data_IF_238457450608
#
_entry.id   IF_238457450608
#
_cell.length_a   1.000
_cell.length_b   1.000
_cell.length_c   1.000
_cell.angle_alpha   90.00
_cell.angle_beta   90.00
_cell.angle_gamma   90.00
#
_symmetry.space_group_name_H-M   'P 1'
#
loop_
_entity.id
_entity.type
_entity.pdbx_description
1 polymer ?
#
# COMPACT_ATOMS: atom_id res chain seq x y z
N UNK A 1 -16.43 -3.74 -3.33
CA UNK A 1 -16.04 -2.16 -2.43
C UNK A 1 -14.58 -2.04 -3.78
N UNK A 2 -14.76 -0.69 -4.11
CA UNK A 2 -13.28 -0.51 -4.96
C UNK A 2 -12.32 -0.65 -4.46
N UNK A 3 -11.26 -1.12 -5.35
CA UNK A 3 -9.98 -1.03 -4.58
C UNK A 3 -9.10 0.20 -4.51
N UNK A 4 -8.21 0.33 -4.52
CA UNK A 4 -7.30 1.71 -3.89
C UNK A 4 -6.85 2.04 -5.56
N UNK A 5 -6.50 1.24 -6.50
CA UNK A 5 -6.26 1.44 -7.65
C UNK A 5 -7.85 2.08 -8.72
N UNK A 6 -8.93 1.56 -8.52
CA UNK A 6 -10.29 1.78 -9.13
C UNK A 6 -10.73 3.25 -8.62
N UNK A 7 -10.08 3.48 -6.84
CA UNK A 7 -10.16 4.77 -6.01
C UNK A 7 -9.61 5.48 -7.11
N UNK A 8 -8.40 5.62 -6.92
CA UNK A 8 -7.63 7.09 -7.61
C UNK A 8 -7.86 6.56 -9.63
N UNK A 9 -7.86 5.86 -9.67
CA UNK A 9 -8.45 6.26 -11.48
C UNK A 9 -9.82 6.80 -11.35
N UNK A 10 -10.26 6.81 -10.80
CA UNK A 10 -11.68 6.99 -10.69
C UNK A 10 -11.60 8.98 -10.87
N UNK A 11 -10.98 9.40 -9.48
CA UNK A 11 -10.77 10.64 -9.09
C UNK A 11 -9.98 10.99 -10.43
N UNK A 12 -8.79 10.49 -11.13
CA UNK A 12 -7.88 11.05 -11.72
C UNK A 12 -9.07 11.08 -13.50
N UNK A 13 -10.23 10.18 -13.86
CA UNK A 13 -11.21 10.75 -15.06
C UNK A 13 -11.72 11.85 -14.41
N UNK A 14 -11.98 11.98 -13.49
CA UNK A 14 -13.15 13.53 -12.67
C UNK A 14 -12.03 14.29 -13.11
N UNK A 15 -10.97 14.30 -12.84
CA UNK A 15 -10.08 15.58 -12.94
C UNK A 15 -9.88 16.02 -14.65
N UNK A 16 -9.61 14.72 -15.66
CA UNK A 16 -9.07 14.33 -16.67
C UNK A 16 -10.40 15.46 -17.17
N UNK A 17 -12.05 14.77 -17.16
CA UNK A 17 -12.83 15.60 -17.55
C UNK A 17 -12.67 16.85 -17.61
N UNK A 18 -12.61 17.55 -16.58
CA UNK A 18 -12.33 18.44 -16.36
C UNK A 18 -11.19 19.85 -16.80
N UNK A 19 -10.05 19.27 -17.33
CA UNK A 19 -9.22 19.26 -18.28
C UNK A 19 -9.23 19.17 -19.76
N UNK A 20 -10.50 18.45 -19.96
CA UNK A 20 -10.81 18.35 -21.85
C UNK A 20 -10.23 19.56 -22.36
N UNK A 21 -10.90 20.67 -22.25
CA UNK A 21 -10.81 22.01 -23.12
C UNK A 21 -9.30 22.79 -22.96
N UNK A 22 -8.04 22.25 -22.09
CA UNK A 22 -6.47 23.24 -21.98
C UNK A 22 -5.94 22.32 -22.32
N UNK A 23 -5.55 22.95 -23.85
CA UNK A 23 -4.52 22.76 -24.60
C UNK A 23 -3.16 22.93 -24.31
N UNK A 24 -3.47 24.22 -23.80
CA UNK A 24 -1.82 24.66 -22.88
C UNK A 24 -1.40 23.56 -22.04
N UNK A 25 -1.76 22.68 -21.49
CA UNK A 25 -1.43 22.07 -20.26
C UNK A 25 -1.63 20.45 -20.84
N UNK A 26 -1.67 20.52 -22.08
CA UNK A 26 -1.75 19.05 -22.93
C UNK A 26 -0.97 18.10 -22.20
N UNK A 27 0.89 18.35 -22.01
CA UNK A 27 1.62 17.39 -21.71
C UNK A 27 1.65 16.73 -20.45
N UNK A 28 1.24 17.83 -19.63
CA UNK A 28 0.82 17.15 -18.54
C UNK A 28 -0.76 16.21 -18.22
N UNK A 29 -1.43 16.87 -19.50
CA UNK A 29 -2.54 15.72 -19.15
C UNK A 29 -2.53 14.41 -19.80
N UNK A 30 -1.96 14.33 -20.64
CA UNK A 30 -1.17 13.11 -21.81
C UNK A 30 -0.63 12.42 -20.22
N UNK A 31 0.13 12.61 -19.27
CA UNK A 31 1.03 12.27 -18.45
C UNK A 31 0.35 11.75 -17.72
N UNK A 32 -0.81 12.53 -17.17
CA UNK A 32 -1.75 11.64 -15.97
C UNK A 32 -2.94 10.92 -16.64
N UNK A 33 -3.08 10.72 -18.13
CA UNK A 33 -3.87 9.52 -18.57
C UNK A 33 -3.07 8.61 -19.16
N UNK A 34 -1.42 8.55 -19.34
CA UNK A 34 -1.02 7.35 -19.10
C UNK A 34 -0.74 6.77 -17.80
N UNK A 35 -1.01 7.53 -16.76
CA UNK A 35 -0.67 6.87 -15.42
C UNK A 35 -1.95 6.25 -14.85
N UNK A 36 -3.22 7.14 -15.18
CA UNK A 36 -4.38 6.15 -15.24
C UNK A 36 -4.77 4.99 -15.90
N UNK A 37 -3.79 4.99 -16.98
CA UNK A 37 -3.64 3.41 -17.68
C UNK A 37 -2.62 2.77 -16.78
N UNK A 38 -2.25 2.90 -16.37
CA UNK A 38 -1.11 1.80 -15.99
C UNK A 38 -1.69 1.54 -14.55
N UNK A 39 -2.54 2.36 -14.03
CA UNK A 39 -3.07 1.81 -12.81
C UNK A 39 -4.63 0.46 -13.43
N UNK A 40 -4.68 0.68 -13.98
CA UNK A 40 -5.67 -0.17 -14.29
C UNK A 40 -5.22 -1.78 -15.16
N UNK A 41 -4.11 -1.96 -15.48
CA UNK A 41 -2.89 -2.96 -15.88
C UNK A 41 -2.39 -3.22 -14.63
N UNK A 42 -2.19 -2.37 -13.29
CA UNK A 42 -1.70 -2.81 -12.19
C UNK A 42 -2.34 -3.42 -11.06
N UNK A 43 -2.01 -4.93 -11.15
CA UNK A 43 -2.34 -5.73 -9.89
C UNK A 43 -2.33 -5.18 -8.53
N UNK A 44 -2.78 -4.85 -7.35
CA UNK A 44 -2.86 -4.22 -6.11
C UNK A 44 -2.13 -5.35 -5.08
N UNK A 45 -1.18 -5.68 -4.79
CA UNK A 45 -0.50 -6.08 -3.62
C UNK A 45 -1.07 -6.53 -2.41
N UNK A 46 -1.71 -7.41 -1.99
CA UNK A 46 -2.53 -8.05 -0.43
C UNK A 46 -1.51 -7.80 0.64
N UNK A 47 -0.03 -7.66 0.33
CA UNK A 47 0.36 -6.85 1.47
C UNK A 47 0.77 -5.53 1.42
N UNK A 48 0.34 -4.57 2.25
CA UNK A 48 0.29 -3.24 2.01
C UNK A 48 1.53 -2.95 3.09
N UNK A 49 2.40 -2.53 2.58
CA UNK A 49 3.49 -1.42 3.16
C UNK A 49 3.10 -0.09 3.37
N UNK A 50 3.74 0.24 4.28
CA UNK A 50 3.69 1.85 4.61
C UNK A 50 3.92 2.55 3.59
N UNK A 51 4.74 2.45 2.46
CA UNK A 51 5.42 3.35 1.94
C UNK A 51 3.99 3.76 0.76
N UNK A 52 3.08 2.30 0.51
CA UNK A 52 2.41 2.29 -0.58
C UNK A 52 0.73 2.89 -0.12
N UNK A 53 1.13 3.15 1.31
CA UNK A 53 -0.18 3.50 1.83
C UNK A 53 0.04 5.39 1.97
N UNK A 54 1.15 5.54 2.39
CA UNK A 54 1.28 6.79 2.08
C UNK A 54 1.14 7.54 0.85
N UNK A 55 1.95 7.07 -0.26
CA UNK A 55 1.67 7.22 -1.73
C UNK A 55 0.36 7.46 -2.02
N UNK A 56 -0.39 6.39 -2.01
CA UNK A 56 -2.30 6.56 -2.06
C UNK A 56 -2.14 7.94 -1.64
N UNK A 57 -2.23 8.25 -0.29
CA UNK A 57 -2.75 9.11 0.39
C UNK A 57 -2.72 10.43 -0.02
N UNK A 58 -1.07 10.99 -0.54
CA UNK A 58 -0.57 12.07 -0.94
C UNK A 58 -1.12 12.25 -2.28
N UNK A 59 -0.93 10.98 -3.36
CA UNK A 59 -1.80 11.05 -4.42
C UNK A 59 -3.22 11.65 -4.50
N UNK A 60 -3.50 10.88 -3.67
CA UNK A 60 -5.44 11.20 -3.36
C UNK A 60 -5.22 12.83 -3.02
N UNK A 61 -4.86 12.86 -2.13
CA UNK A 61 -4.76 14.46 -1.58
C UNK A 61 -4.26 15.80 -2.75
N UNK A 62 -3.15 15.30 -3.57
CA UNK A 62 -2.89 16.02 -4.58
C UNK A 62 -3.62 16.26 -5.63
N UNK A 63 -4.67 15.00 -6.02
CA UNK A 63 -5.96 15.16 -6.55
C UNK A 63 -7.03 15.93 -6.81
N UNK A 64 -7.85 15.64 -5.15
CA UNK A 64 -8.91 16.72 -4.63
C UNK A 64 -8.16 18.30 -4.75
N UNK A 65 -7.01 18.44 -4.05
CA UNK A 65 -6.86 19.62 -4.36
C UNK A 65 -7.06 20.53 -5.47
N UNK A 66 -6.65 19.82 -6.65
CA UNK A 66 -6.68 20.14 -8.23
C UNK A 66 -8.04 20.13 -8.31
N UNK A 67 -8.99 19.58 -8.05
CA UNK A 67 -10.20 19.16 -8.52
C UNK A 67 -10.73 20.41 -7.96
N UNK A 68 -10.88 20.88 -6.51
CA UNK A 68 -11.55 21.88 -5.86
C UNK A 68 -11.11 22.73 -6.30
N UNK A 69 -9.71 23.29 -6.97
CA UNK A 69 -9.15 24.27 -7.81
C UNK A 69 -9.68 24.43 -9.15
N UNK A 70 -10.02 23.25 -9.99
CA UNK A 70 -10.84 22.93 -11.07
C UNK A 70 -12.19 23.60 -10.91
N UNK A 71 -12.67 24.10 -9.51
CA UNK A 71 -14.24 24.16 -9.62
C UNK A 71 -14.12 25.64 -9.36
N UNK A 72 -13.00 26.40 -9.12
CA UNK A 72 -13.26 27.46 -8.38
C UNK A 72 -12.70 28.55 -9.36
N UNK A 73 -11.35 28.31 -9.86
CA UNK A 73 -10.49 29.63 -10.52
C UNK A 73 -9.69 28.85 -11.49
N UNK A 74 -9.60 29.81 -12.75
CA UNK A 74 -8.76 29.42 -13.87
C UNK A 74 -7.68 30.52 -14.21
N UNK A 75 -6.45 29.69 -13.13
CA UNK A 75 -5.38 30.54 -13.63
C UNK A 75 -4.48 29.04 -14.06
N UNK A 76 -3.74 29.42 -15.16
CA UNK A 76 -3.18 28.35 -15.99
C UNK A 76 -2.36 28.14 -15.58
N UNK A 77 -1.47 29.17 -14.90
CA UNK A 77 0.19 28.81 -14.17
C UNK A 77 0.02 27.54 -12.58
N UNK A 78 -0.96 28.74 -12.12
CA UNK A 78 -1.17 27.62 -10.78
C UNK A 78 -2.14 26.07 -10.86
N UNK A 79 -2.62 25.99 -11.74
CA UNK A 79 -3.24 25.06 -12.58
C UNK A 79 -2.30 23.91 -12.95
N UNK A 80 -0.94 24.78 -13.42
CA UNK A 80 0.22 23.78 -14.39
C UNK A 80 0.38 23.11 -12.96
N UNK A 81 0.47 23.94 -12.43
CA UNK A 81 1.55 23.55 -10.95
C UNK A 81 1.24 22.64 -10.20
N UNK A 82 -0.43 22.50 -10.00
CA UNK A 82 -0.92 21.24 -9.17
C UNK A 82 -0.86 20.21 -9.79
N UNK A 83 -1.26 20.61 -11.34
CA UNK A 83 -1.66 19.54 -12.02
C UNK A 83 0.01 18.53 -11.90
N UNK A 84 1.16 19.02 -12.27
CA UNK A 84 2.64 18.51 -12.13
C UNK A 84 2.15 17.75 -10.83
N UNK A 85 2.27 18.40 -9.85
CA UNK A 85 1.45 17.72 -8.41
C UNK A 85 1.32 16.66 -8.31
N UNK A 86 -0.25 16.27 -8.57
CA UNK A 86 -0.78 15.29 -9.11
C UNK A 86 0.02 14.23 -9.63
N UNK A 87 0.44 14.61 -10.90
CA UNK A 87 0.93 13.61 -11.80
C UNK A 87 2.65 13.13 -10.87
N UNK A 88 3.09 13.56 -10.17
CA UNK A 88 4.52 13.52 -9.57
C UNK A 88 4.05 12.51 -8.27
N UNK A 89 3.02 12.86 -7.71
CA UNK A 89 2.35 11.96 -6.42
C UNK A 89 2.03 10.92 -7.20
N UNK A 90 0.99 10.34 -8.13
CA UNK A 90 0.44 9.79 -9.09
C UNK A 90 1.68 8.62 -9.33
N UNK A 91 2.58 9.25 -9.77
CA UNK A 91 4.01 8.28 -10.33
C UNK A 91 4.80 7.77 -8.94
N UNK A 92 4.26 8.44 -7.75
CA UNK A 92 5.16 7.99 -7.09
C UNK A 92 4.65 6.38 -6.24
N UNK A 93 3.35 6.92 -6.38
CA UNK A 93 2.27 5.42 -6.04
C UNK A 93 2.29 4.99 -6.76
N UNK A 94 2.48 4.85 -8.45
CA UNK A 94 3.02 3.14 -8.80
C UNK A 94 4.50 2.71 -8.95
N UNK A 95 4.94 3.31 -8.80
CA UNK A 95 6.33 3.07 -8.15
C UNK A 95 6.51 2.34 -6.75
N UNK A 96 5.83 3.12 -5.88
CA UNK A 96 5.58 2.00 -5.06
C UNK A 96 5.28 0.85 -4.62
N UNK A 97 3.62 1.05 -5.95
CA UNK A 97 3.16 -0.54 -6.36
C UNK A 97 4.05 -1.64 -6.69
N UNK A 98 4.63 -0.94 -7.46
CA UNK A 98 5.85 -2.22 -8.52
C UNK A 98 6.78 -2.67 -7.20
N UNK A 99 7.31 -1.65 -6.45
CA UNK A 99 7.91 -1.85 -5.13
C UNK A 99 7.93 -2.70 -4.19
N UNK A 100 6.53 -2.74 -3.91
CA UNK A 100 6.24 -3.35 -2.83
C UNK A 100 5.79 -4.80 -3.77
N UNK A 101 4.85 -5.02 -4.93
CA UNK A 101 4.90 -6.54 -5.41
C UNK A 101 6.35 -7.07 -5.31
N UNK A 102 7.73 -6.57 -6.13
CA UNK A 102 9.15 -6.77 -5.89
C UNK A 102 9.57 -7.51 -4.49
N UNK A 103 8.70 -6.72 -3.57
CA UNK A 103 9.11 -6.61 -1.80
C UNK A 103 8.88 -7.92 -1.17
N UNK A 104 7.20 -8.26 -1.79
CA UNK A 104 6.40 -9.62 -1.65
C UNK A 104 6.79 -10.69 -1.76
N UNK A 105 6.81 -10.60 -3.04
CA UNK A 105 7.52 -11.91 -4.39
C UNK A 105 8.72 -12.26 -3.37
N UNK A 106 9.66 -11.26 -3.23
CA UNK A 106 11.28 -11.77 -1.98
C UNK A 106 10.93 -12.46 -0.71
N UNK A 107 9.42 -11.57 0.02
CA UNK A 107 9.50 -11.75 1.09
C UNK A 107 8.61 -13.26 1.29
N UNK A 108 8.07 -13.37 0.28
CA UNK A 108 7.43 -15.11 0.03
C UNK A 108 8.00 -16.39 -0.64
N UNK A 109 9.32 -15.82 -1.15
CA UNK A 109 10.26 -16.61 -1.54
C UNK A 109 11.18 -17.01 -0.60
N UNK A 110 11.55 -16.19 0.11
CA UNK A 110 12.47 -15.87 0.96
C UNK A 110 12.86 -17.87 1.70
N UNK A 111 11.84 -17.91 2.29
CA UNK A 111 11.81 -19.66 3.00
C UNK A 111 12.11 -20.65 1.90
N UNK A 112 11.99 -20.45 0.47
CA UNK A 112 11.96 -21.81 -0.26
C UNK A 112 13.68 -21.61 -0.15
N UNK A 113 14.22 -20.47 -0.40
CA UNK A 113 15.59 -20.41 -0.88
C UNK A 113 16.33 -20.70 0.48
N UNK A 114 15.85 -20.48 1.46
CA UNK A 114 16.78 -20.66 3.10
C UNK A 114 16.61 -22.47 3.22
N UNK A 115 15.47 -22.73 2.33
CA UNK A 115 15.08 -24.39 2.69
C UNK A 115 16.30 -25.16 1.82
N UNK A 116 16.14 -24.42 0.27
CA UNK A 116 17.52 -25.35 -0.59
C UNK A 116 19.03 -25.04 0.28
N UNK A 117 19.38 -24.01 0.86
CA UNK A 117 20.57 -23.82 1.21
C UNK A 117 21.02 -24.88 3.35
N UNK A 118 19.68 -24.97 3.83
CA UNK A 118 19.63 -26.24 4.45
C UNK A 118 19.71 -27.22 4.03
N UNK A 119 19.23 -27.62 2.86
CA UNK A 119 19.33 -29.17 2.24
C UNK A 119 20.71 -29.49 1.92
N UNK A 120 21.61 -28.34 0.68
CA UNK A 120 22.74 -28.38 0.78
C UNK A 120 23.67 -28.51 1.95
N UNK A 121 23.84 -27.83 3.14
CA UNK A 121 24.30 -28.16 4.07
C UNK A 121 24.29 -29.47 4.65
N UNK A 122 22.69 -30.24 4.76
CA UNK A 122 22.53 -31.45 4.72
C UNK A 122 23.54 -32.53 3.78
N UNK A 123 23.41 -32.05 2.86
CA UNK A 123 24.41 -33.07 1.75
C UNK A 123 25.51 -33.32 2.07
N UNK A 124 26.44 -31.84 2.49
CA UNK A 124 27.71 -31.52 2.72
C UNK A 124 28.03 -32.48 3.99
N UNK A 125 27.33 -32.33 4.61
CA UNK A 125 27.49 -32.91 6.27
C UNK A 125 27.32 -34.41 6.06
N UNK A 126 26.38 -34.62 5.57
CA UNK A 126 26.00 -36.10 5.37
C UNK A 126 25.42 -36.51 4.15
N UNK A 127 26.42 -37.02 3.06
CA UNK A 127 25.96 -37.19 1.81
C UNK A 127 25.30 -38.51 1.85
N UNK A 128 23.95 -38.86 2.37
CA UNK A 128 23.39 -39.77 1.66
C UNK A 128 22.25 -39.76 0.46
N UNK A 129 21.67 -40.51 -0.06
CA UNK A 129 20.79 -40.94 -1.43
C UNK A 129 19.60 -39.85 -0.69
N UNK A 130 18.69 -39.79 0.16
CA UNK A 130 17.91 -39.32 1.00
C UNK A 130 17.81 -37.55 0.89
N UNK A 131 19.64 -37.52 1.36
CA UNK A 131 19.27 -35.90 1.55
C UNK A 131 19.53 -35.42 0.08
N UNK A 132 20.72 -36.15 -1.02
CA UNK A 132 20.81 -35.68 -2.16
C UNK A 132 19.43 -35.71 -3.09
N UNK A 133 18.38 -36.25 -2.51
CA UNK A 133 17.34 -36.28 -2.94
C UNK A 133 16.41 -35.08 -2.75
N UNK A 134 16.59 -34.56 -1.45
CA UNK A 134 16.35 -33.48 -0.54
C UNK A 134 16.47 -32.52 -1.22
N UNK A 135 17.96 -32.20 -1.34
CA UNK A 135 18.49 -30.84 -2.32
C UNK A 135 18.07 -31.40 -3.94
N UNK A 136 17.67 -32.22 -4.64
CA UNK A 136 17.23 -32.05 -5.98
C UNK A 136 15.92 -31.25 -6.14
N UNK A 137 14.96 -31.89 -5.29
CA UNK A 137 13.49 -31.43 -4.79
C UNK A 137 13.75 -29.84 -4.72
N UNK A 138 14.89 -29.68 -3.86
CA UNK A 138 14.53 -28.31 -3.19
C UNK A 138 15.06 -27.16 -4.54
N UNK A 139 15.86 -27.67 -5.04
CA UNK A 139 16.62 -26.96 -6.48
C UNK A 139 15.50 -27.04 -7.67
N UNK A 140 13.86 -27.93 -7.90
CA UNK A 140 12.46 -28.14 -8.77
C UNK A 140 12.07 -26.97 -8.09
N UNK A 141 12.02 -26.87 -6.93
CA UNK A 141 11.12 -26.39 -6.03
C UNK A 141 11.15 -24.91 -5.95
N UNK A 142 12.48 -24.54 -6.22
CA UNK A 142 13.43 -22.98 -6.00
C UNK A 142 12.72 -22.57 -7.56
N UNK A 143 12.97 -23.68 -8.48
CA UNK A 143 12.67 -23.09 -10.45
C UNK A 143 11.21 -22.86 -10.56
N UNK A 144 10.70 -24.06 -9.64
CA UNK A 144 8.95 -23.81 -10.08
C UNK A 144 9.05 -22.38 -9.08
N UNK A 145 9.43 -22.08 -8.39
CA UNK A 145 8.60 -20.28 -7.68
C UNK A 145 8.68 -19.20 -9.21
N UNK A 146 9.34 -19.69 -10.21
CA UNK A 146 9.46 -18.37 -10.99
C UNK A 146 7.95 -18.27 -11.84
N UNK A 147 7.92 -19.94 -11.91
CA UNK A 147 5.87 -20.01 -12.36
C UNK A 147 4.77 -19.60 -11.58
N UNK A 148 4.94 -20.48 -10.08
CA UNK A 148 4.46 -20.05 -9.49
C UNK A 148 4.75 -20.71 -7.72
N UNK A 149 4.63 -19.76 -6.84
CA UNK A 149 5.44 -19.58 -5.09
C UNK A 149 4.71 -21.06 -4.51
N UNK A 150 3.27 -21.20 -4.95
CA UNK A 150 2.65 -21.74 -4.75
C UNK A 150 3.41 -23.41 -4.48
N UNK A 151 3.43 -23.84 -6.27
CA UNK A 151 4.03 -25.13 -6.04
C UNK A 151 5.49 -24.86 -6.00
N UNK A 152 6.03 -23.86 -5.66
CA UNK A 152 7.73 -24.46 -5.24
C UNK A 152 7.36 -24.63 -3.79
N UNK A 153 6.11 -24.24 -2.91
CA UNK A 153 6.11 -24.66 -1.54
C UNK A 153 5.64 -26.16 -1.50
N UNK A 154 4.99 -26.61 -2.39
CA UNK A 154 4.48 -27.85 -2.43
C UNK A 154 5.43 -28.85 -2.30
N UNK A 155 6.69 -28.54 -3.42
CA UNK A 155 7.66 -29.35 -3.53
C UNK A 155 8.53 -29.05 -2.40
N UNK A 156 8.61 -28.11 -1.41
CA UNK A 156 9.33 -28.06 -0.45
C UNK A 156 8.59 -28.78 0.83
N UNK A 157 7.33 -29.19 0.97
CA UNK A 157 6.42 -29.51 1.93
C UNK A 157 7.15 -31.16 1.07
N UNK A 158 6.81 -31.31 0.60
CA UNK A 158 7.10 -32.92 -0.24
C UNK A 158 8.23 -33.41 0.07
N UNK A 159 9.46 -32.93 -0.13
CA UNK A 159 10.64 -32.83 0.23
C UNK A 159 10.73 -33.10 1.31
N UNK A 160 10.21 -32.15 2.73
CA UNK A 160 10.39 -32.34 4.04
C UNK A 160 9.70 -33.28 4.25
N UNK A 161 8.89 -33.36 3.62
CA UNK A 161 8.01 -35.23 4.85
C UNK A 161 8.80 -36.32 4.36
N UNK A 162 9.04 -36.18 3.22
CA UNK A 162 9.61 -37.29 2.55
C UNK A 162 10.99 -37.90 3.51
N UNK A 163 11.59 -37.00 3.33
CA UNK A 163 12.99 -36.83 4.17
C UNK A 163 12.70 -37.26 5.91
N UNK A 164 11.54 -36.54 6.39
CA UNK A 164 11.48 -37.13 7.84
C UNK A 164 10.86 -39.05 7.97
N UNK A 165 10.34 -39.18 6.77
CA UNK A 165 9.43 -40.51 6.63
C UNK A 165 10.85 -41.33 6.51
N UNK A 166 11.70 -41.67 5.80
CA UNK A 166 12.67 -41.81 5.31
C UNK A 166 13.40 -41.76 6.77
N UNK A 167 14.08 -41.07 7.60
CA UNK A 167 14.97 -40.62 8.56
C UNK A 167 14.39 -41.42 9.87
N UNK A 168 13.08 -41.27 10.01
CA UNK A 168 11.89 -42.19 11.18
C UNK A 168 12.56 -43.35 10.78
N UNK A 169 12.23 -44.04 9.83
CA UNK A 169 11.86 -45.77 9.50
C UNK A 169 13.27 -46.43 9.41
N UNK A 170 14.29 -45.57 8.59
CA UNK A 170 15.41 -46.29 8.36
C UNK A 170 16.49 -45.72 9.72
N UNK A 171 16.26 -44.72 10.34
CA UNK A 171 17.31 -44.45 11.71
C UNK A 171 17.06 -44.25 12.89
N UNK A 172 15.28 -44.51 13.18
CA UNK A 172 14.59 -44.31 14.52
C UNK A 172 15.15 -43.08 14.96
N UNK A 173 15.38 -43.02 16.33
CA UNK A 173 15.75 -41.87 17.27
C UNK A 173 17.47 -41.35 17.09
N UNK A 174 17.90 -41.89 16.00
CA UNK A 174 18.98 -41.61 15.65
C UNK A 174 19.60 -40.43 14.93
N UNK A 175 18.01 -40.36 14.07
CA UNK A 175 18.53 -38.77 13.12
C UNK A 175 17.95 -37.79 13.51
N UNK A 176 17.25 -37.61 14.78
CA UNK A 176 16.56 -36.87 15.48
C UNK A 176 16.75 -35.35 15.04
N UNK A 177 17.85 -34.82 14.99
CA UNK A 177 18.65 -33.54 14.23
C UNK A 177 18.11 -33.03 13.17
N UNK A 178 17.94 -34.17 12.32
CA UNK A 178 17.41 -34.11 11.02
C UNK A 178 16.30 -34.17 10.91
N UNK A 179 15.58 -35.02 11.52
CA UNK A 179 13.80 -35.01 11.63
C UNK A 179 13.67 -33.47 12.16
N UNK A 180 14.22 -33.15 13.27
CA UNK A 180 14.17 -31.34 13.76
C UNK A 180 13.84 -30.73 13.11
N UNK A 181 14.78 -30.50 11.92
CA UNK A 181 15.51 -29.57 10.51
C UNK A 181 14.32 -29.80 9.57
N UNK A 182 13.99 -30.67 9.03
CA UNK A 182 12.98 -30.92 8.24
C UNK A 182 11.43 -30.69 8.51
N UNK A 183 11.30 -30.90 10.27
CA UNK A 183 10.18 -30.66 10.36
C UNK A 183 9.88 -28.64 11.09
N UNK A 184 11.26 -28.37 11.22
CA UNK A 184 10.94 -26.73 11.00
C UNK A 184 10.70 -25.91 9.40
N UNK A 185 11.56 -26.62 8.41
CA UNK A 185 11.08 -26.21 7.20
C UNK A 185 9.36 -26.59 7.37
N UNK A 186 9.53 -27.68 7.31
CA UNK A 186 7.57 -27.99 6.79
C UNK A 186 6.90 -27.32 7.58
N UNK A 187 6.75 -26.58 9.09
CA UNK A 187 6.15 -25.75 9.70
C UNK A 187 6.06 -24.30 8.74
N UNK A 188 7.52 -23.83 8.68
CA UNK A 188 7.38 -22.79 8.05
C UNK A 188 6.86 -22.62 7.01
N UNK A 189 6.98 -23.24 5.44
CA UNK A 189 6.15 -23.66 4.42
C UNK A 189 4.88 -23.81 4.42
N UNK A 190 4.56 -24.48 5.54
CA UNK A 190 2.53 -25.06 5.89
C UNK A 190 2.59 -23.31 6.36
N UNK A 191 3.18 -22.69 7.23
CA UNK A 191 2.49 -21.36 7.33
C UNK A 191 3.10 -20.19 6.62
N UNK A 192 3.88 -20.23 5.13
CA UNK A 192 3.99 -19.01 4.55
C UNK A 192 2.44 -19.68 3.29
N UNK A 193 2.61 -21.04 3.33
CA UNK A 193 1.12 -21.23 2.38
C UNK A 193 0.02 -20.90 3.14
N UNK A 194 -0.14 -21.02 4.29
CA UNK A 194 -1.62 -20.02 5.11
C UNK A 194 -1.59 -18.78 5.20
N UNK A 195 -0.91 -18.04 5.14
CA UNK A 195 -0.30 -16.27 5.22
C UNK A 195 -0.72 -16.10 3.33
N UNK A 196 -0.29 -16.98 1.92
CA UNK A 196 -0.79 -16.84 1.14
C UNK A 196 -2.29 -16.70 0.59
N UNK A 197 -2.57 -17.68 1.32
CA UNK A 197 -4.57 -18.24 1.30
C UNK A 197 -5.01 -16.99 2.22
N UNK A 198 -4.53 -16.77 3.34
CA UNK A 198 -5.45 -15.59 4.46
C UNK A 198 -5.69 -14.55 3.02
N UNK A 199 -4.43 -13.66 2.68
CA UNK A 199 -4.27 -12.71 1.89
C UNK A 199 -5.06 -12.77 0.57
N UNK A 200 -5.52 -14.12 0.00
CA UNK A 200 -6.02 -14.08 -0.92
C UNK A 200 -7.93 -14.43 -0.45
N UNK A 201 -7.81 -14.15 0.85
CA UNK A 201 -9.48 -13.69 1.29
C UNK A 201 -10.35 -13.16 0.86
N UNK A 202 -11.72 -13.14 0.79
CA UNK A 202 -12.45 -11.89 0.18
C UNK A 202 -12.42 -11.09 1.36
N UNK A 203 -12.63 -11.73 2.64
CA UNK A 203 -12.94 -10.82 3.85
C UNK A 203 -11.63 -10.05 4.46
N UNK A 204 -10.06 -9.91 3.73
CA UNK A 204 -9.18 -9.92 3.65
C UNK A 204 -9.26 -8.40 3.10
N UNK A 205 -9.69 -8.54 1.63
CA UNK A 205 -9.59 -7.91 0.71
C UNK A 205 -10.49 -7.03 1.17
N UNK A 206 -11.83 -7.27 1.64
CA UNK A 206 -12.90 -6.19 1.76
C UNK A 206 -12.03 -5.48 2.85
N UNK A 207 -11.64 -5.77 3.94
CA UNK A 207 -11.02 -4.85 5.02
C UNK A 207 -10.01 -4.22 4.77
N UNK A 208 -8.95 -4.81 3.46
CA UNK A 208 -8.22 -3.98 2.84
C UNK A 208 -8.92 -2.58 2.13
N UNK A 209 -9.68 -2.97 1.67
CA UNK A 209 -10.65 -2.02 0.35
C UNK A 209 -11.16 -0.71 1.44
N UNK A 210 -11.72 -1.56 2.19
CA UNK A 210 -12.91 -0.32 3.43
C UNK A 210 -11.71 0.53 4.15
N UNK A 211 -10.47 0.16 4.54
CA UNK A 211 -9.50 1.03 4.73
C UNK A 211 -9.21 2.21 3.70
N UNK A 212 -8.96 1.73 2.84
CA UNK A 212 -9.06 2.83 2.20
C UNK A 212 -9.70 3.55 1.50
N UNK A 213 -11.18 2.85 1.39
CA UNK A 213 -12.12 4.12 1.39
C UNK A 213 -12.39 4.46 2.27
N UNK A 214 -12.73 4.19 3.64
CA UNK A 214 -12.80 5.15 4.64
C UNK A 214 -11.76 6.47 4.55
N UNK A 215 -10.32 6.28 4.24
CA UNK A 215 -9.23 7.23 4.51
C UNK A 215 -9.26 7.87 3.18
N UNK A 216 -10.24 7.25 1.94
CA UNK A 216 -10.18 8.87 0.89
C UNK A 216 -11.37 9.33 0.76
N UNK A 217 -12.35 8.70 1.62
CA UNK A 217 -13.59 9.83 2.60
C UNK A 217 -13.18 10.89 3.17
N UNK A 218 -12.52 10.60 4.53
CA UNK A 218 -11.61 11.60 5.14
C UNK A 218 -11.44 12.69 4.00
N UNK A 219 -9.64 12.18 3.45
CA UNK A 219 -9.35 13.08 2.60
C UNK A 219 -9.94 14.07 1.59
N UNK A 220 -11.32 13.51 1.28
CA UNK A 220 -12.11 14.29 0.00
C UNK A 220 -12.73 15.26 1.18
N UNK A 221 -13.23 15.02 2.19
CA UNK A 221 -13.99 15.89 3.33
C UNK A 221 -13.30 17.02 3.74
N UNK A 222 -11.40 16.45 3.92
CA UNK A 222 -10.62 17.79 4.18
C UNK A 222 -10.15 18.57 3.41
N UNK A 223 -10.21 18.03 2.31
CA UNK A 223 -9.66 18.71 0.72
C UNK A 223 -10.80 19.84 0.32
N UNK A 224 -11.84 19.77 0.54
CA UNK A 224 -12.93 20.99 0.65
C UNK A 224 -12.79 21.51 1.28
N UNK A 225 -13.17 23.16 0.80
CA UNK A 225 -12.71 23.94 1.18
C UNK A 225 -13.84 24.37 2.75
N UNK A 226 -13.54 24.87 4.06
CA UNK A 226 -13.76 24.95 5.31
C UNK A 226 -15.36 25.72 4.77
N UNK A 227 -16.05 25.30 5.09
CA UNK A 227 -17.63 26.05 4.97
C UNK A 227 -17.15 27.46 5.42
N UNK A 228 -17.03 28.79 4.59
CA UNK A 228 -16.69 30.20 5.46
C UNK A 228 -17.58 30.37 6.47
N UNK A 229 -18.83 30.36 6.22
CA UNK A 229 -20.05 31.07 7.31
C UNK A 229 -19.73 29.56 8.78
N UNK A 230 -19.63 28.61 8.43
CA UNK A 230 -19.46 27.89 9.87
C UNK A 230 -17.67 28.29 10.59
N UNK A 231 -16.86 28.71 9.50
CA UNK A 231 -15.11 29.47 10.23
C UNK A 231 -15.76 30.94 11.05
N UNK A 232 -16.26 31.18 10.37
CA UNK A 232 -16.95 32.68 10.84
C UNK A 232 -18.17 32.43 11.81
N UNK A 233 -18.93 31.67 11.93
CA UNK A 233 -19.72 31.46 13.54
C UNK A 233 -18.74 31.30 14.36
N UNK A 234 -17.90 29.93 14.25
CA UNK A 234 -17.16 29.38 15.22
C UNK A 234 -16.08 30.79 15.74
N UNK A 235 -15.72 31.38 14.79
CA UNK A 235 -15.02 32.83 14.92
C UNK A 235 -15.36 33.57 15.50
N UNK A 236 -16.94 34.12 15.39
CA UNK A 236 -17.82 34.57 16.57
C UNK A 236 -17.49 34.38 17.75
N UNK A 237 -17.77 32.86 18.48
CA UNK A 237 -18.03 32.51 19.58
C UNK A 237 -16.38 32.63 20.26
N UNK A 238 -15.78 33.13 19.90
CA UNK A 238 -13.97 32.59 20.38
C UNK A 238 -13.92 34.28 20.65
N UNK A 239 -14.63 35.17 20.62
CA UNK A 239 -14.82 36.71 20.96
C UNK A 239 -13.03 37.42 21.33
N UNK A 240 -13.28 38.80 20.46
CA UNK A 240 -12.29 39.62 20.56
C UNK A 240 -11.12 39.40 19.19
N UNK A 241 -12.12 38.98 18.55
CA UNK A 241 -11.32 39.17 16.56
C UNK A 241 -10.64 40.29 16.75
N UNK A 242 -8.91 39.58 16.63
CA UNK A 242 -8.29 40.90 16.49
C UNK A 242 -8.39 41.70 14.57
N UNK A 243 -8.33 42.85 14.64
CA UNK A 243 -8.06 43.46 13.51
C UNK A 243 -7.36 43.00 12.80
N UNK A 244 -7.69 43.84 11.51
CA UNK A 244 -6.17 42.95 10.50
C UNK A 244 -5.91 42.02 10.05
N UNK A 245 -4.53 41.25 10.11
CA UNK A 245 -3.60 40.73 9.62
C UNK A 245 -4.07 39.16 10.46
N UNK A 246 -3.56 39.45 11.58
CA UNK A 246 -4.18 38.64 12.63
C UNK A 246 -5.88 37.62 12.91
N UNK A 247 -6.94 38.88 11.96
CA UNK A 247 -7.92 38.40 12.10
C UNK A 247 -7.51 37.26 10.64
N UNK A 248 -7.01 37.13 9.74
CA UNK A 248 -6.68 36.85 8.63
C UNK A 248 -6.02 34.89 8.82
N UNK A 249 -4.84 35.41 9.72
CA UNK A 249 -4.48 33.98 10.50
C UNK A 249 -5.14 33.32 10.96
N UNK A 250 -5.96 33.83 11.82
CA UNK A 250 -6.73 33.27 12.93
C UNK A 250 -7.62 32.29 11.74
N UNK A 251 -8.56 32.96 10.89
CA UNK A 251 -9.31 32.64 9.81
C UNK A 251 -8.71 31.51 8.81
N UNK A 252 -7.06 31.41 8.64
CA UNK A 252 -6.70 30.37 8.09
C UNK A 252 -6.60 28.96 9.01
N UNK A 253 -5.71 29.84 10.15
CA UNK A 253 -5.63 27.84 10.74
C UNK A 253 -7.19 27.81 11.30
N UNK A 254 -8.46 28.51 11.68
CA UNK A 254 -9.59 27.93 11.80
C UNK A 254 -10.18 27.09 10.54
N UNK A 255 -9.64 27.37 9.58
CA UNK A 255 -9.71 26.95 8.03
C UNK A 255 -9.07 25.50 8.19
N UNK A 256 -7.90 25.53 8.29
CA UNK A 256 -6.76 24.42 8.11
C UNK A 256 -7.42 23.52 9.78
N UNK A 257 -7.75 23.71 10.65
CA UNK A 257 -8.08 22.80 11.55
C UNK A 257 -9.65 21.89 11.74
N UNK A 258 -10.48 22.76 10.61
CA UNK A 258 -11.67 22.23 10.22
C UNK A 258 -11.37 21.27 8.96
N UNK A 259 -10.71 22.04 8.11
CA UNK A 259 -9.94 20.42 7.08
C UNK A 259 -9.72 19.65 7.32
N UNK A 260 -8.55 19.49 8.56
CA UNK A 260 -8.22 18.28 9.14
C UNK A 260 -8.97 17.48 10.38
N UNK A 261 -10.21 18.05 10.31
CA UNK A 261 -11.58 17.19 10.90
C UNK A 261 -11.22 17.25 12.45
N UNK A 262 -11.15 18.58 12.86
CA UNK A 262 -10.79 19.02 14.58
C UNK A 262 -12.59 19.36 14.97
N UNK A 263 -12.99 18.91 15.87
CA UNK A 263 -13.88 18.85 16.44
C UNK A 263 -14.77 20.67 16.95
N UNK A 264 -15.78 21.14 16.64
CA UNK A 264 -15.67 22.44 16.99
C UNK A 264 -15.32 23.08 18.33
N UNK A 265 -15.33 21.68 19.17
CA UNK A 265 -15.03 22.34 20.76
C UNK A 265 -13.41 22.44 20.97
N UNK A 266 -12.74 21.18 19.98
CA UNK A 266 -11.54 21.40 20.35
C UNK A 266 -11.06 22.32 19.68
N UNK A 267 -11.48 23.23 18.41
CA UNK A 267 -11.03 24.29 17.66
C UNK A 267 -10.91 25.67 18.48
N UNK A 268 -12.24 25.56 19.50
CA UNK A 268 -12.83 27.05 20.11
C UNK A 268 -11.10 27.09 21.34
N UNK A 269 -10.85 25.87 21.96
CA UNK A 269 -10.27 25.30 22.90
C UNK A 269 -8.66 26.04 22.48
N UNK A 270 -8.52 25.40 21.31
CA UNK A 270 -6.99 25.86 20.86
C UNK A 270 -7.30 27.34 20.30
N UNK A 271 -8.28 27.99 19.42
CA UNK A 271 -8.24 28.85 18.82
C UNK A 271 -8.16 30.44 20.24
N UNK A 272 -8.55 29.39 21.26
CA UNK A 272 -9.06 31.03 22.57
C UNK A 272 -7.48 31.42 22.67
N UNK A 273 -6.56 30.13 22.93
CA UNK A 273 -5.34 30.54 23.40
C UNK A 273 -4.53 31.50 22.41
N UNK A 274 -4.77 31.70 21.35
CA UNK A 274 -4.48 33.25 20.34
C UNK A 274 -5.07 34.17 20.38
N UNK A 275 -6.03 34.69 21.28
CA UNK A 275 -6.70 35.89 21.57
C UNK A 275 -6.39 36.80 22.64
N UNK A 276 -5.99 36.29 23.54
CA UNK A 276 -4.29 37.24 24.32
C UNK A 276 -3.81 37.94 23.55
#
# INVERSE_FOLDING_TARGET
MKSPNEILKQQIEEVLKQLEHKDSLRVEIERLKLLSSALESGEYPPIVNNILYYSFNTALTKLFELKEYLKNRDNEIELYYLLREANTATEAYISSLKGSRRKEIIQLSLPIYLSVIVYLLGVITDPVEINILTLLLGIIGAGLTYLTIIGGYAVIIGASLLNIAVNLLAQGLKSLGSVVIHLLILVSAVTYVYIMFSLKSEKYREKLNKLFADTSQVIEKVAEPANMLEVEELLKEVSATPSGLAKQLLRYKASVMIMNGFRPEELKKTLSKYVY
#
